data_IF_864374352498
#
_entry.id   IF_864374352498
#
_cell.length_a   1.000
_cell.length_b   1.000
_cell.length_c   1.000
_cell.angle_alpha   90.00
_cell.angle_beta   90.00
_cell.angle_gamma   90.00
#
_symmetry.space_group_name_H-M   'P 1'
#
loop_
_entity.id
_entity.type
_entity.pdbx_description
1 polymer ?
#
# COMPACT_ATOMS: atom_id res chain seq x y z
N UNK A 1 4.80 -13.77 23.32
CA UNK A 1 4.05 -13.54 21.87
C UNK A 1 2.68 -13.81 22.21
N UNK A 2 1.77 -12.98 22.01
CA UNK A 2 0.47 -12.38 22.54
C UNK A 2 -0.38 -13.87 21.86
N UNK A 3 -0.11 -13.73 20.83
CA UNK A 3 -0.74 -15.30 20.24
C UNK A 3 -0.05 -16.38 19.39
N UNK A 4 1.05 -17.07 20.46
CA UNK A 4 1.88 -17.98 19.95
C UNK A 4 1.68 -19.39 18.92
N UNK A 5 0.15 -19.64 18.68
CA UNK A 5 -0.52 -20.60 17.45
C UNK A 5 -0.80 -20.09 16.32
N UNK A 6 -0.90 -18.52 16.00
CA UNK A 6 -1.34 -17.39 15.54
C UNK A 6 -0.48 -17.67 13.94
N UNK A 7 -1.49 -18.17 12.70
CA UNK A 7 -0.82 -18.42 11.70
C UNK A 7 -0.59 -16.92 10.91
N UNK A 8 0.52 -16.16 10.47
CA UNK A 8 0.78 -14.96 10.00
C UNK A 8 0.59 -15.14 8.38
N UNK A 9 -0.11 -13.90 7.86
CA UNK A 9 -0.42 -14.10 6.43
C UNK A 9 0.02 -12.06 6.34
N UNK A 10 1.06 -11.98 5.47
CA UNK A 10 1.55 -11.14 4.78
C UNK A 10 0.96 -10.95 3.08
N UNK A 11 -0.05 -9.92 3.22
CA UNK A 11 -0.77 -9.67 1.65
C UNK A 11 -0.35 -8.48 1.25
N UNK A 12 0.34 -8.61 0.14
CA UNK A 12 1.06 -7.56 -1.15
C UNK A 12 0.57 -7.61 -2.04
N UNK A 13 0.89 -6.39 -2.96
CA UNK A 13 0.70 -6.74 -4.64
C UNK A 13 1.52 -7.39 -4.98
N UNK A 14 1.47 -7.86 -6.47
CA UNK A 14 2.17 -8.61 -7.60
C UNK A 14 3.77 -7.94 -7.86
N UNK A 15 3.49 -6.51 -7.94
CA UNK A 15 5.08 -5.64 -8.16
C UNK A 15 6.11 -5.88 -6.84
N UNK A 16 5.19 -5.72 -5.37
CA UNK A 16 6.61 -5.87 -4.61
C UNK A 16 6.74 -7.31 -3.92
N UNK A 17 5.88 -8.53 -4.10
CA UNK A 17 6.30 -9.88 -4.63
C UNK A 17 7.53 -9.95 -5.20
N UNK A 18 7.41 -9.23 -6.92
CA UNK A 18 7.91 -9.64 -7.24
C UNK A 18 9.40 -8.96 -7.56
N UNK A 19 9.56 -8.47 -6.35
CA UNK A 19 10.88 -7.84 -5.89
C UNK A 19 11.26 -8.44 -4.63
N UNK A 20 10.81 -9.84 -3.94
CA UNK A 20 10.91 -9.70 -2.42
C UNK A 20 12.31 -9.72 -2.30
N UNK A 21 12.87 -10.69 -2.89
CA UNK A 21 14.11 -11.15 -3.17
C UNK A 21 15.50 -10.11 -2.82
N UNK A 22 15.22 -8.62 -3.25
CA UNK A 22 15.61 -8.01 -2.99
C UNK A 22 15.86 -7.19 -1.95
N UNK A 23 15.08 -7.91 -0.84
CA UNK A 23 14.28 -7.12 0.53
C UNK A 23 15.64 -7.78 1.06
N UNK A 24 16.09 -6.68 2.24
CA UNK A 24 17.01 -7.43 3.59
C UNK A 24 16.39 -8.89 4.15
N UNK A 25 17.12 -9.91 4.16
CA UNK A 25 16.62 -10.95 5.15
C UNK A 25 15.24 -11.49 4.56
N UNK A 26 15.29 -11.70 3.50
CA UNK A 26 14.04 -12.00 3.03
C UNK A 26 13.97 -13.55 3.03
N UNK A 27 14.60 -14.32 3.23
CA UNK A 27 14.64 -16.18 3.50
C UNK A 27 13.78 -15.92 4.50
N UNK A 28 14.24 -15.02 5.90
CA UNK A 28 13.65 -15.14 6.88
C UNK A 28 11.98 -14.58 7.01
N UNK A 29 12.01 -13.72 6.48
CA UNK A 29 10.49 -13.27 5.90
C UNK A 29 9.47 -14.51 5.85
N UNK A 30 10.02 -15.28 4.83
CA UNK A 30 9.14 -16.84 4.53
C UNK A 30 8.71 -17.74 5.81
N UNK A 31 9.86 -17.96 6.66
CA UNK A 31 9.80 -18.42 8.01
C UNK A 31 8.98 -17.91 9.16
N UNK A 32 8.89 -16.26 8.87
CA UNK A 32 7.70 -15.70 9.85
C UNK A 32 6.55 -15.63 9.27
N UNK A 33 6.40 -15.41 8.05
CA UNK A 33 4.56 -15.96 7.54
C UNK A 33 4.84 -16.20 6.00
N UNK A 34 3.37 -16.40 6.27
CA UNK A 34 2.60 -17.22 4.81
C UNK A 34 2.63 -15.81 3.84
N UNK A 35 3.11 -16.22 2.39
CA UNK A 35 2.77 -14.85 1.56
C UNK A 35 1.75 -15.39 0.94
N UNK A 36 1.02 -14.09 0.43
CA UNK A 36 -0.30 -13.15 -0.16
C UNK A 36 -0.06 -12.74 -1.55
N UNK A 37 0.07 -12.64 -2.47
CA UNK A 37 0.51 -12.15 -3.67
C UNK A 37 -0.83 -11.78 -4.19
N UNK A 38 -1.59 -10.07 -4.23
CA UNK A 38 -2.97 -10.06 -5.17
C UNK A 38 -2.56 -9.31 -6.42
N UNK A 39 -3.10 -9.91 -7.61
CA UNK A 39 -2.91 -8.96 -8.81
C UNK A 39 -4.19 -8.47 -9.39
N UNK A 40 -4.48 -7.45 -10.09
CA UNK A 40 -5.46 -7.12 -10.79
C UNK A 40 -5.82 -7.45 -11.82
N UNK A 41 -6.70 -7.86 -12.70
CA UNK A 41 -7.14 -8.24 -13.99
C UNK A 41 -6.09 -7.87 -15.32
N UNK A 42 -5.94 -8.21 -16.25
CA UNK A 42 -4.67 -8.02 -16.92
C UNK A 42 -2.92 -7.69 -16.48
N UNK A 43 -2.82 -8.08 -15.30
CA UNK A 43 -1.15 -8.11 -14.48
C UNK A 43 -0.98 -9.42 -14.39
N UNK A 44 0.12 -10.31 -15.08
CA UNK A 44 0.59 -11.35 -14.68
C UNK A 44 1.41 -11.54 -13.45
N UNK A 45 0.79 -12.20 -12.43
CA UNK A 45 1.60 -13.27 -11.38
C UNK A 45 2.57 -13.87 -12.01
N UNK A 46 3.96 -13.11 -12.27
CA UNK A 46 4.72 -14.27 -12.84
C UNK A 46 6.01 -14.54 -10.81
N UNK A 47 5.55 -15.70 -10.79
CA UNK A 47 6.61 -15.80 -9.45
C UNK A 47 7.49 -17.25 -10.06
N UNK A 48 8.03 -17.23 -11.42
CA UNK A 48 9.32 -18.12 -11.32
C UNK A 48 10.62 -17.72 -10.65
N UNK A 49 10.93 -16.18 -10.91
CA UNK A 49 11.75 -15.42 -10.25
C UNK A 49 12.01 -16.54 -8.59
N UNK A 50 10.96 -16.61 -8.26
CA UNK A 50 10.63 -17.46 -6.87
C UNK A 50 10.98 -18.97 -6.61
N UNK A 51 10.58 -19.86 -8.11
CA UNK A 51 10.83 -20.88 -7.87
C UNK A 51 11.88 -21.60 -7.40
N UNK A 52 13.52 -21.44 -7.77
CA UNK A 52 14.32 -21.94 -7.00
C UNK A 52 14.45 -22.04 -5.87
N UNK A 53 13.83 -20.75 -4.97
CA UNK A 53 13.39 -20.27 -3.60
C UNK A 53 12.64 -20.97 -2.81
N UNK A 54 11.67 -21.32 -3.56
CA UNK A 54 10.52 -22.09 -2.75
C UNK A 54 10.22 -23.81 -2.60
N UNK A 55 11.14 -24.04 -3.33
CA UNK A 55 11.40 -25.58 -3.73
C UNK A 55 12.04 -26.49 -2.04
N UNK A 56 12.18 -25.29 -0.93
CA UNK A 56 12.74 -25.65 0.36
C UNK A 56 11.88 -25.14 0.98
N UNK A 57 11.04 -24.42 0.59
CA UNK A 57 9.52 -23.99 1.37
C UNK A 57 8.05 -24.90 1.39
N UNK A 58 7.45 -24.82 2.73
CA UNK A 58 6.03 -25.35 1.91
C UNK A 58 5.34 -24.90 1.20
N UNK A 59 4.59 -25.79 0.64
CA UNK A 59 3.99 -26.00 -0.77
C UNK A 59 3.06 -24.24 -0.71
N UNK A 60 2.38 -23.91 0.69
CA UNK A 60 1.74 -22.64 0.86
C UNK A 60 2.14 -21.52 1.54
N UNK A 61 3.48 -21.79 1.10
CA UNK A 61 4.35 -20.68 1.66
C UNK A 61 4.07 -19.47 1.14
N UNK A 62 3.59 -19.67 -0.32
CA UNK A 62 2.99 -18.16 -1.35
C UNK A 62 1.60 -18.76 -2.06
N UNK A 63 0.58 -17.77 -1.81
CA UNK A 63 -0.83 -18.33 -2.20
C UNK A 63 -0.42 -17.08 -3.35
N UNK A 64 -1.19 -17.05 -4.47
CA UNK A 64 -1.64 -15.96 -5.85
C UNK A 64 -2.82 -15.93 -5.97
N UNK A 65 -3.37 -14.62 -5.93
CA UNK A 65 -4.57 -14.57 -5.82
C UNK A 65 -5.07 -13.49 -6.75
N UNK A 66 -5.73 -13.66 -7.34
CA UNK A 66 -6.71 -12.55 -8.69
C UNK A 66 -7.75 -11.47 -8.08
N UNK A 67 -7.72 -10.62 -7.67
CA UNK A 67 -8.79 -9.52 -7.47
C UNK A 67 -9.31 -8.90 -8.17
N UNK A 68 -10.59 -8.40 -7.83
CA UNK A 68 -11.58 -8.10 -8.91
C UNK A 68 -10.89 -6.34 -9.43
N UNK A 69 -11.39 -5.60 -10.73
CA UNK A 69 -10.93 -4.80 -11.15
C UNK A 69 -11.52 -3.94 -10.05
N UNK A 70 -10.79 -3.22 -8.78
CA UNK A 70 -10.70 -1.61 -8.30
C UNK A 70 -9.76 -0.29 -9.31
N UNK A 71 -10.70 0.32 -9.63
CA UNK A 71 -10.19 1.18 -10.47
C UNK A 71 -9.67 2.42 -9.43
N UNK A 72 -8.88 2.05 -8.20
CA UNK A 72 -8.84 2.65 -7.14
C UNK A 72 -6.94 2.86 -7.02
N UNK A 73 -6.41 4.04 -7.61
CA UNK A 73 -5.12 4.76 -7.24
C UNK A 73 -4.82 5.61 -6.29
N UNK A 74 -3.82 6.01 -5.68
CA UNK A 74 -3.20 6.58 -3.98
C UNK A 74 -2.83 7.27 -4.95
N UNK A 75 -2.10 8.10 -6.79
CA UNK A 75 -1.10 8.27 -6.71
C UNK A 75 -2.81 9.46 -7.74
N UNK A 76 -3.82 8.82 -7.65
CA UNK A 76 -4.78 9.24 -8.05
C UNK A 76 -5.79 10.57 -7.46
N UNK A 77 -5.95 9.77 -6.37
CA UNK A 77 -6.78 10.25 -4.76
C UNK A 77 -6.05 11.78 -4.49
N UNK A 78 -4.50 11.31 -4.35
CA UNK A 78 -3.37 12.81 -4.75
C UNK A 78 -4.10 14.09 -5.10
N UNK A 79 -3.60 13.52 -6.30
CA UNK A 79 -3.88 14.40 -7.75
C UNK A 79 -5.15 15.22 -7.55
N UNK A 80 -6.08 14.17 -7.05
CA UNK A 80 -7.55 14.70 -7.01
C UNK A 80 -7.97 15.92 -5.86
N UNK A 81 -7.42 14.68 -4.50
CA UNK A 81 -7.13 16.49 -3.59
C UNK A 81 -6.18 17.35 -3.41
N UNK A 82 -4.95 17.51 -4.36
CA UNK A 82 -4.55 18.57 -4.73
C UNK A 82 -5.28 19.72 -5.25
N UNK A 83 -6.38 19.16 -6.56
CA UNK A 83 -7.31 19.89 -7.16
C UNK A 83 -8.39 20.53 -6.44
N UNK A 84 -8.97 20.12 -5.33
CA UNK A 84 -10.34 20.11 -4.57
C UNK A 84 -11.44 19.22 -5.50
N UNK A 85 -10.68 18.14 -6.29
CA UNK A 85 -11.65 16.90 -6.83
C UNK A 85 -12.08 16.14 -5.87
N UNK A 86 -13.25 16.36 -5.75
CA UNK A 86 -13.89 14.51 -4.56
C UNK A 86 -12.90 13.48 -4.97
N UNK A 87 -12.68 12.80 -4.21
CA UNK A 87 -12.52 11.50 -3.91
C UNK A 87 -13.16 10.20 -3.13
N UNK A 88 -14.40 10.99 -3.33
CA UNK A 88 -15.79 9.85 -2.87
C UNK A 88 -15.39 8.53 -4.01
N UNK A 89 -16.55 7.83 -2.98
CA UNK A 89 -16.36 6.05 -3.69
C UNK A 89 -15.32 5.58 -4.05
N UNK A 90 -13.87 6.73 -4.00
CA UNK A 90 -12.46 5.95 -4.31
C UNK A 90 -11.29 5.46 -2.86
N UNK A 91 -12.29 6.50 -1.63
CA UNK A 91 -12.23 5.61 -0.65
C UNK A 91 -13.27 5.98 0.51
N UNK A 92 -13.22 5.00 1.64
CA UNK A 92 -14.21 5.56 2.76
C UNK A 92 -14.23 6.82 3.27
N UNK A 93 -15.79 7.01 3.55
CA UNK A 93 -16.02 8.54 4.23
C UNK A 93 -15.46 9.52 5.19
N UNK A 94 -14.88 8.68 6.36
CA UNK A 94 -14.55 8.78 7.14
C UNK A 94 -12.85 9.24 7.00
N UNK A 95 -12.32 8.70 5.65
CA UNK A 95 -10.84 8.95 4.69
C UNK A 95 -11.24 10.60 4.22
N UNK A 96 -12.30 10.68 3.15
CA UNK A 96 -12.63 11.85 2.68
C UNK A 96 -12.75 12.99 3.73
N UNK A 97 -13.26 12.74 5.00
CA UNK A 97 -13.22 13.64 5.69
C UNK A 97 -12.16 14.19 6.56
N UNK A 98 -11.05 13.27 6.51
CA UNK A 98 -9.92 13.01 6.92
C UNK A 98 -9.40 14.14 6.07
N UNK A 99 -9.29 13.83 5.04
CA UNK A 99 -8.10 14.65 3.91
C UNK A 99 -8.59 15.95 3.80
N UNK A 100 -10.09 16.36 3.94
CA UNK A 100 -10.31 17.71 4.42
C UNK A 100 -10.17 18.61 5.13
N UNK A 101 -10.26 17.82 6.43
CA UNK A 101 -10.11 18.32 8.42
C UNK A 101 -8.60 18.44 8.03
N UNK A 102 -7.75 17.62 7.34
CA UNK A 102 -6.37 18.60 7.56
C UNK A 102 -5.66 18.74 6.43
N UNK A 103 -6.33 18.99 5.19
CA UNK A 103 -5.99 19.67 4.09
C UNK A 103 -4.71 18.58 3.25
N UNK A 104 -4.96 17.81 3.38
CA UNK A 104 -3.74 17.20 2.99
C UNK A 104 -3.72 16.61 1.60
N UNK A 105 -2.30 16.88 0.93
CA UNK A 105 -1.97 16.78 -0.15
C UNK A 105 -2.36 17.96 -0.58
N UNK A 106 -2.46 19.24 -0.08
CA UNK A 106 -2.47 20.69 -0.94
C UNK A 106 -1.24 21.45 -0.04
N UNK A 107 -0.85 22.19 -0.89
CA UNK A 107 0.47 23.53 0.10
C UNK A 107 0.46 23.77 1.21
N UNK A 108 0.78 24.14 1.97
CA UNK A 108 0.80 24.67 3.22
C UNK A 108 0.06 25.67 3.34
N UNK A 109 0.08 26.81 2.33
CA UNK A 109 -0.69 27.95 2.24
C UNK A 109 -2.05 27.94 1.54
N UNK A 110 -2.58 26.74 1.50
CA UNK A 110 -3.62 26.49 0.91
C UNK A 110 -5.23 26.70 1.73
N UNK A 111 -6.22 27.80 1.55
CA UNK A 111 -7.52 27.61 2.52
C UNK A 111 -7.66 26.06 2.51
N UNK A 112 -8.19 26.26 3.86
CA UNK A 112 -9.25 24.85 4.22
C UNK A 112 -10.46 25.16 3.63
N UNK A 113 -11.13 24.48 3.45
CA UNK A 113 -12.93 23.91 3.07
C UNK A 113 -13.64 24.62 4.15
N UNK A 114 -13.14 24.89 5.35
CA UNK A 114 -13.78 25.17 6.26
C UNK A 114 -13.46 26.23 6.69
N UNK A 115 -12.94 27.27 5.72
CA UNK A 115 -12.34 28.75 6.18
C UNK A 115 -11.41 28.66 7.31
N UNK A 116 -10.92 27.89 8.06
CA UNK A 116 -9.61 27.72 8.71
C UNK A 116 -8.43 28.09 8.32
N UNK A 117 -7.47 29.44 8.29
CA UNK A 117 -5.88 28.73 7.85
C UNK A 117 -5.20 28.07 8.78
N UNK A 118 -4.14 27.43 8.06
CA UNK A 118 -3.63 26.33 8.19
C UNK A 118 -2.73 26.64 9.61
N UNK A 119 -2.34 26.11 10.81
CA UNK A 119 -1.40 26.10 11.72
C UNK A 119 -0.97 24.38 12.13
N UNK A 120 -1.04 23.77 11.05
CA UNK A 120 0.01 22.86 11.05
C UNK A 120 1.51 22.71 10.33
N UNK A 121 2.39 22.92 11.49
CA UNK A 121 3.76 23.03 10.59
C UNK A 121 3.82 22.11 9.53
N UNK A 122 4.97 22.41 8.20
CA UNK A 122 4.92 21.70 7.33
C UNK A 122 5.63 20.29 7.95
N UNK A 123 5.49 18.83 6.67
CA UNK A 123 6.14 17.89 7.19
C UNK A 123 7.70 18.19 6.64
N UNK A 124 8.96 17.83 7.31
CA UNK A 124 10.13 18.32 6.91
C UNK A 124 10.11 17.69 5.51
N UNK A 125 11.32 18.71 4.60
CA UNK A 125 11.52 18.58 3.10
C UNK A 125 12.64 17.62 3.59
N UNK A 126 12.65 16.89 2.81
CA UNK A 126 13.70 15.44 2.50
C UNK A 126 14.17 15.74 1.13
N UNK A 127 14.33 16.59 0.40
CA UNK A 127 15.38 17.25 -0.07
C UNK A 127 16.35 18.48 0.71
N UNK A 128 17.15 17.91 0.90
CA UNK A 128 18.73 18.31 1.31
C UNK A 128 19.44 16.75 1.65
N UNK A 129 20.19 16.61 0.71
CA UNK A 129 21.93 15.63 1.28
C UNK A 129 22.64 16.64 0.61
#
# INVERSE_FOLDING_TARGET
SYHPDAELYFITGADALASILSWQDWEELFSLAKFVGVSRPGFDLNTEHLAGHLDALPEDAVTLIEIPALAISSTECRRRASRHRPVWYLVPDGVVQYISKRNLYRPPDSERLDGATTMSEPAPDKTKS
#
